data_IF_066019740746
#
_entry.id   IF_066019740746
#
_cell.length_a   1.000
_cell.length_b   1.000
_cell.length_c   1.000
_cell.angle_alpha   90.00
_cell.angle_beta   90.00
_cell.angle_gamma   90.00
#
_symmetry.space_group_name_H-M   'P 1'
#
loop_
_entity.id
_entity.type
_entity.pdbx_description
1 polymer ?
#
# COMPACT_ATOMS: atom_id res chain seq x y z
N UNK A 1 -20.56 -0.10 -83.66
CA UNK A 1 -19.78 0.25 -82.35
C UNK A 1 -19.26 1.84 -82.23
N UNK A 2 -19.98 2.51 -81.25
CA UNK A 2 -20.77 3.50 -80.71
C UNK A 2 -19.28 3.89 -79.82
N UNK A 3 -18.56 5.25 -80.35
CA UNK A 3 -17.76 5.82 -79.34
C UNK A 3 -17.93 6.02 -78.09
N UNK A 4 -16.82 5.90 -76.82
CA UNK A 4 -17.64 6.36 -74.98
C UNK A 4 -17.68 7.47 -75.72
N UNK A 5 -18.44 8.31 -74.92
CA UNK A 5 -19.10 9.24 -74.17
C UNK A 5 -18.65 9.88 -73.53
N UNK A 6 -17.38 10.72 -73.69
CA UNK A 6 -16.51 11.45 -72.80
C UNK A 6 -17.02 12.55 -71.58
N UNK A 7 -16.89 12.62 -70.26
CA UNK A 7 -17.76 13.27 -69.27
C UNK A 7 -16.94 14.71 -69.89
N UNK A 8 -18.26 15.85 -69.80
CA UNK A 8 -18.26 16.79 -69.78
C UNK A 8 -17.56 17.86 -68.66
N UNK A 9 -16.27 18.33 -68.76
CA UNK A 9 -15.72 18.78 -67.60
C UNK A 9 -16.04 20.25 -67.62
N UNK A 10 -17.03 20.36 -65.97
CA UNK A 10 -17.18 21.52 -66.16
C UNK A 10 -16.22 22.90 -66.03
N UNK A 11 -16.90 24.13 -66.56
CA UNK A 11 -16.20 25.21 -66.66
C UNK A 11 -15.54 25.57 -65.29
N UNK A 12 -14.29 26.20 -65.25
CA UNK A 12 -14.13 26.60 -64.34
C UNK A 12 -14.37 27.97 -64.20
N UNK A 13 -15.20 28.06 -62.86
CA UNK A 13 -15.64 29.63 -62.90
C UNK A 13 -14.34 30.53 -63.20
N UNK A 14 -15.12 31.96 -63.69
CA UNK A 14 -14.55 33.22 -63.95
C UNK A 14 -13.56 33.30 -62.95
N UNK A 15 -12.40 33.55 -63.72
CA UNK A 15 -11.31 34.56 -63.19
C UNK A 15 -11.88 36.08 -63.14
N UNK A 16 -12.55 36.59 -62.16
CA UNK A 16 -13.29 37.42 -62.32
C UNK A 16 -13.44 38.55 -61.05
N UNK A 17 -12.65 38.13 -60.12
CA UNK A 17 -12.68 38.91 -58.64
C UNK A 17 -11.61 39.03 -57.73
N UNK A 18 -11.19 40.43 -57.36
CA UNK A 18 -9.92 40.66 -56.77
C UNK A 18 -8.82 39.98 -55.74
N UNK A 19 -8.17 40.34 -55.58
CA UNK A 19 -7.32 39.89 -55.26
C UNK A 19 -7.72 39.46 -53.46
N UNK A 20 -7.53 38.67 -52.86
CA UNK A 20 -8.36 38.36 -51.12
C UNK A 20 -8.07 39.72 -50.95
N UNK A 21 -8.45 39.99 -50.05
CA UNK A 21 -8.25 41.89 -49.39
C UNK A 21 -6.94 40.85 -48.41
N UNK A 22 -5.65 41.68 -48.64
CA UNK A 22 -4.60 41.06 -47.15
C UNK A 22 -5.53 41.02 -45.87
N UNK A 23 -5.34 39.76 -45.06
CA UNK A 23 -6.22 39.95 -44.08
C UNK A 23 -5.66 40.57 -42.88
N UNK A 24 -6.46 41.47 -42.27
CA UNK A 24 -5.91 42.51 -41.43
C UNK A 24 -5.17 42.14 -40.12
N UNK A 25 -4.17 42.26 -39.97
CA UNK A 25 -2.66 41.80 -39.19
C UNK A 25 -3.16 41.70 -37.59
N UNK A 26 -4.31 42.37 -37.31
CA UNK A 26 -5.82 42.16 -36.42
C UNK A 26 -6.01 40.79 -36.01
N UNK A 27 -6.79 40.86 -37.60
CA UNK A 27 -7.58 39.20 -37.48
C UNK A 27 -6.45 37.80 -37.23
N UNK A 28 -5.73 38.13 -37.80
CA UNK A 28 -4.43 36.62 -37.61
C UNK A 28 -4.04 36.50 -36.16
N UNK A 29 -3.88 37.44 -35.68
CA UNK A 29 -3.47 37.33 -34.00
C UNK A 29 -4.36 37.50 -33.60
N UNK A 30 -5.86 37.73 -33.33
CA UNK A 30 -7.10 37.91 -32.96
C UNK A 30 -7.59 36.12 -33.04
N UNK A 31 -7.80 35.26 -34.56
CA UNK A 31 -7.39 33.76 -34.52
C UNK A 31 -6.31 33.15 -34.08
N UNK A 32 -5.17 33.56 -33.40
CA UNK A 32 -3.70 33.31 -32.95
C UNK A 32 -4.36 32.94 -31.94
N UNK A 33 -4.62 33.85 -31.08
CA UNK A 33 -5.19 33.75 -29.72
C UNK A 33 -6.57 32.95 -29.41
N UNK A 34 -7.33 33.19 -29.77
CA UNK A 34 -8.46 32.23 -30.04
C UNK A 34 -8.09 30.91 -30.05
N UNK A 35 -7.16 30.86 -30.69
CA UNK A 35 -6.64 29.47 -31.05
C UNK A 35 -6.06 28.77 -30.05
N UNK A 36 -5.07 29.58 -29.28
CA UNK A 36 -4.07 29.22 -28.16
C UNK A 36 -5.17 29.40 -26.68
N UNK A 37 -6.21 29.88 -26.68
CA UNK A 37 -7.46 29.33 -25.86
C UNK A 37 -7.93 28.65 -25.90
N UNK A 38 -8.49 28.27 -26.69
CA UNK A 38 -9.41 26.79 -27.11
C UNK A 38 -8.32 25.55 -26.71
N UNK A 39 -7.10 25.59 -26.88
CA UNK A 39 -6.18 24.35 -27.08
C UNK A 39 -5.49 24.86 -25.10
N UNK A 40 -5.30 25.50 -24.92
CA UNK A 40 -5.21 25.88 -23.31
C UNK A 40 -6.10 25.58 -22.56
N UNK A 41 -7.71 25.42 -23.25
CA UNK A 41 -8.93 25.06 -21.87
C UNK A 41 -8.80 23.21 -22.77
N UNK A 42 -9.14 23.20 -24.26
CA UNK A 42 -8.90 21.46 -23.86
C UNK A 42 -7.77 20.32 -23.74
N UNK A 43 -6.70 20.99 -23.66
CA UNK A 43 -5.73 20.31 -23.24
C UNK A 43 -5.51 20.68 -21.32
N UNK A 44 -5.64 21.88 -21.09
CA UNK A 44 -5.76 22.31 -19.53
C UNK A 44 -6.48 21.50 -18.76
N UNK A 45 -7.75 21.84 -19.18
CA UNK A 45 -9.08 20.84 -18.62
C UNK A 45 -9.01 19.49 -17.76
N UNK A 46 -8.96 18.76 -19.09
CA UNK A 46 -8.53 17.39 -18.48
C UNK A 46 -6.91 17.30 -18.51
N UNK A 47 -6.04 18.22 -18.01
CA UNK A 47 -4.71 17.52 -17.85
C UNK A 47 -4.90 17.70 -16.32
N UNK A 48 -5.43 19.25 -15.93
CA UNK A 48 -6.08 19.67 -14.54
C UNK A 48 -6.86 18.89 -14.52
N UNK A 49 -7.84 18.08 -14.56
CA UNK A 49 -8.62 16.78 -13.87
C UNK A 49 -7.88 15.64 -13.39
N UNK A 50 -6.84 15.17 -14.44
CA UNK A 50 -6.17 14.04 -14.21
C UNK A 50 -5.64 14.37 -13.20
N UNK A 51 -4.46 15.95 -12.94
CA UNK A 51 -3.62 15.92 -11.62
C UNK A 51 -4.52 16.13 -10.49
N UNK A 52 -5.75 16.31 -10.26
CA UNK A 52 -6.27 16.65 -9.25
C UNK A 52 -6.88 15.26 -9.02
N UNK A 53 -7.22 14.12 -9.80
CA UNK A 53 -7.56 12.67 -9.53
C UNK A 53 -6.70 11.72 -8.97
N UNK A 54 -5.73 12.25 -9.52
CA UNK A 54 -4.25 11.48 -9.01
C UNK A 54 -3.82 12.02 -7.75
N UNK A 55 -4.41 13.05 -7.25
CA UNK A 55 -4.18 13.58 -5.58
C UNK A 55 -5.04 12.79 -4.50
N UNK A 56 -6.31 12.78 -5.13
CA UNK A 56 -8.08 12.50 -4.44
C UNK A 56 -7.67 10.60 -4.62
N UNK A 57 -7.01 9.96 -5.72
CA UNK A 57 -6.63 8.72 -5.44
C UNK A 57 -5.44 8.23 -4.41
N UNK A 58 -4.84 9.17 -3.82
CA UNK A 58 -3.43 8.54 -3.35
C UNK A 58 -4.27 9.21 -1.38
N UNK A 59 -4.90 10.05 -1.50
CA UNK A 59 -5.51 10.27 0.01
C UNK A 59 -6.87 9.40 0.61
N UNK A 60 -7.51 9.71 -0.62
CA UNK A 60 -9.21 8.80 -0.11
C UNK A 60 -9.39 7.37 -0.23
N UNK A 61 -7.86 6.83 -0.37
CA UNK A 61 -7.63 5.19 -0.17
C UNK A 61 -6.72 5.02 0.98
N UNK A 62 -6.51 6.01 1.38
CA UNK A 62 -5.50 6.16 3.27
C UNK A 62 -6.74 6.16 4.27
N UNK A 63 -8.18 6.97 3.54
CA UNK A 63 -9.40 7.37 4.79
C UNK A 63 -10.03 6.14 4.64
N UNK A 64 -10.47 5.27 3.49
CA UNK A 64 -11.53 4.22 3.55
C UNK A 64 -10.94 3.29 4.22
N UNK A 65 -9.56 2.74 4.20
CA UNK A 65 -9.10 1.33 4.48
C UNK A 65 -8.99 1.41 6.14
N UNK A 66 -9.02 2.64 6.82
CA UNK A 66 -9.04 3.03 8.37
C UNK A 66 -10.23 2.22 8.78
N UNK A 67 -11.58 2.23 8.36
CA UNK A 67 -12.54 1.73 8.69
C UNK A 67 -13.13 0.37 9.14
N UNK A 68 -12.61 -0.40 8.75
CA UNK A 68 -13.54 -1.82 8.52
C UNK A 68 -12.00 -3.05 9.03
N UNK A 69 -11.98 -2.98 10.08
CA UNK A 69 -11.02 -4.36 10.91
C UNK A 69 -11.08 -4.16 12.54
N UNK A 70 -11.19 -5.40 13.18
CA UNK A 70 -10.63 -5.26 14.50
C UNK A 70 -9.37 -4.43 14.94
N UNK A 71 -9.57 -3.21 15.36
CA UNK A 71 -8.93 -2.82 15.82
C UNK A 71 -7.74 -3.16 16.82
N UNK A 72 -7.72 -4.16 17.76
CA UNK A 72 -6.84 -4.67 18.24
C UNK A 72 -6.76 -6.27 18.07
N UNK A 73 -5.58 -6.83 19.06
CA UNK A 73 -5.43 -7.72 19.08
C UNK A 73 -6.83 -8.37 20.10
N UNK A 74 -7.06 -9.52 20.07
CA UNK A 74 -8.25 -10.28 20.69
C UNK A 74 -7.55 -11.68 21.14
N UNK A 75 -8.26 -11.86 22.28
CA UNK A 75 -7.85 -13.52 23.11
C UNK A 75 -8.54 -14.47 21.95
N UNK A 76 -7.35 -15.61 21.48
CA UNK A 76 -8.26 -16.68 20.88
C UNK A 76 -6.77 -17.03 19.86
N UNK A 77 -7.14 -18.32 19.80
CA UNK A 77 -5.66 -19.12 18.12
C UNK A 77 -5.95 -18.70 17.32
N UNK A 78 -4.56 -17.70 16.12
CA UNK A 78 -5.12 -17.82 15.17
C UNK A 78 -4.83 -19.37 14.66
N UNK A 79 -5.86 -19.64 13.47
CA UNK A 79 -5.91 -21.35 12.35
C UNK A 79 -4.24 -21.38 12.48
N UNK A 80 -4.72 -22.73 12.49
CA UNK A 80 -3.23 -23.31 11.60
C UNK A 80 -2.21 -22.79 10.25
N UNK A 81 -3.30 -22.64 9.50
CA UNK A 81 -3.27 -22.30 8.50
C UNK A 81 -3.09 -20.35 8.68
N UNK A 82 -3.02 -20.01 9.02
CA UNK A 82 -2.37 -18.61 9.69
C UNK A 82 -1.35 -18.29 9.69
N UNK A 83 -1.11 -18.84 10.99
CA UNK A 83 0.29 -19.70 11.56
C UNK A 83 1.20 -20.32 10.50
N UNK A 84 1.02 -21.02 9.82
CA UNK A 84 1.49 -21.56 8.63
C UNK A 84 2.25 -20.55 7.78
N UNK A 85 0.66 -19.51 6.86
CA UNK A 85 1.49 -18.28 6.10
C UNK A 85 1.87 -17.31 6.21
N UNK A 86 1.65 -17.07 7.90
CA UNK A 86 2.76 -15.46 8.27
C UNK A 86 3.84 -16.29 9.28
N UNK A 87 4.01 -17.69 9.19
CA UNK A 87 5.37 -18.05 9.67
C UNK A 87 5.31 -18.09 11.04
N UNK A 88 4.59 -18.24 12.11
CA UNK A 88 4.59 -17.83 13.64
C UNK A 88 4.25 -19.05 14.19
N UNK A 89 5.27 -19.68 14.56
CA UNK A 89 4.91 -21.11 15.64
C UNK A 89 4.91 -20.95 17.06
N UNK A 90 3.55 -20.92 17.43
CA UNK A 90 2.65 -20.67 18.51
C UNK A 90 3.09 -21.59 19.32
N UNK A 91 3.74 -22.07 20.43
CA UNK A 91 4.19 -22.72 20.73
C UNK A 91 2.68 -23.34 21.65
N UNK A 92 2.93 -24.76 21.48
CA UNK A 92 1.26 -26.05 22.20
C UNK A 92 0.74 -25.55 23.49
N UNK A 93 1.99 -25.27 24.22
CA UNK A 93 1.11 -25.25 25.55
C UNK A 93 1.31 -23.36 26.09
N UNK A 94 1.30 -22.66 24.87
CA UNK A 94 1.71 -21.39 25.25
C UNK A 94 -0.47 -21.04 25.59
N UNK A 95 -0.25 -19.65 26.65
CA UNK A 95 -1.38 -19.22 27.28
C UNK A 95 -1.58 -17.81 26.98
N UNK A 96 -2.65 -17.03 27.15
CA UNK A 96 -2.99 -15.53 26.69
C UNK A 96 -2.74 -15.43 25.82
N UNK A 97 -2.69 -16.39 24.83
CA UNK A 97 -3.01 -15.69 23.38
C UNK A 97 -4.13 -15.40 22.93
N UNK A 98 -3.63 -14.50 21.98
CA UNK A 98 -4.59 -13.29 21.79
C UNK A 98 -3.74 -13.32 19.51
N UNK A 99 -4.82 -12.64 19.12
CA UNK A 99 -4.42 -12.08 17.85
C UNK A 99 -5.25 -11.29 16.75
N UNK A 100 -5.03 -10.89 15.98
CA UNK A 100 -5.40 -9.89 14.82
C UNK A 100 -4.70 -10.05 13.89
N UNK A 101 -5.78 -10.66 12.43
CA UNK A 101 -5.25 -10.82 11.12
C UNK A 101 -5.57 -9.22 10.71
N UNK A 102 -5.31 -8.34 9.57
CA UNK A 102 -5.16 -7.43 8.89
C UNK A 102 -4.84 -7.70 7.33
N UNK A 103 -5.67 -7.66 6.45
CA UNK A 103 -5.45 -7.81 4.88
C UNK A 103 -5.74 -6.94 4.02
N UNK A 104 -5.34 -6.06 2.96
CA UNK A 104 -5.49 -5.49 2.38
C UNK A 104 -4.63 -6.06 0.83
N UNK A 105 -5.16 -5.25 -0.25
CA UNK A 105 -4.21 -5.63 -1.50
C UNK A 105 -2.96 -5.93 -1.51
N UNK A 106 -1.84 -4.83 -0.73
CA UNK A 106 -0.84 -5.26 -0.86
C UNK A 106 0.41 -5.16 0.43
N UNK A 107 -0.79 -5.97 1.63
CA UNK A 107 -0.36 -6.37 2.73
C UNK A 107 -0.71 -6.90 3.37
N UNK A 108 -0.43 -8.10 3.62
CA UNK A 108 -1.13 -8.83 4.99
C UNK A 108 -0.18 -9.14 6.15
N UNK A 109 -1.15 -9.00 7.08
CA UNK A 109 -0.35 -8.76 8.46
C UNK A 109 -0.96 -9.99 9.71
N UNK A 110 -0.37 -10.68 10.29
CA UNK A 110 -0.48 -11.10 12.11
C UNK A 110 0.14 -11.03 12.93
N UNK A 111 -0.84 -10.09 13.76
CA UNK A 111 -0.37 -9.84 15.18
C UNK A 111 -0.38 -10.15 15.60
N UNK A 112 0.60 -11.58 16.83
CA UNK A 112 -0.17 -12.59 17.62
C UNK A 112 0.35 -11.68 18.86
N UNK A 113 -0.19 -12.32 20.30
CA UNK A 113 1.01 -12.14 21.51
C UNK A 113 0.12 -13.87 21.71
N UNK A 114 1.05 -13.89 22.93
CA UNK A 114 0.96 -15.24 23.83
C UNK A 114 1.71 -14.87 24.82
N UNK A 115 2.18 -16.11 26.24
CA UNK A 115 2.82 -16.36 27.59
C UNK A 115 3.38 -17.41 27.31
N UNK A 116 4.46 -18.01 27.24
CA UNK A 116 5.13 -19.39 27.64
C UNK A 116 5.97 -19.46 28.71
N UNK A 117 6.44 -21.18 28.55
CA UNK A 117 7.38 -21.20 29.55
C UNK A 117 8.65 -20.51 28.87
N UNK A 118 9.81 -20.69 30.21
CA UNK A 118 11.02 -20.57 29.78
C UNK A 118 11.37 -21.45 28.30
N UNK A 119 11.58 -22.91 28.66
CA UNK A 119 11.82 -23.74 27.77
C UNK A 119 10.86 -23.49 26.24
N UNK A 120 9.53 -23.38 26.49
CA UNK A 120 9.19 -23.03 25.22
C UNK A 120 9.14 -21.32 24.42
N UNK A 121 9.96 -20.47 24.96
CA UNK A 121 10.30 -19.25 24.54
C UNK A 121 11.47 -19.71 24.00
N UNK A 122 12.66 -20.59 24.01
CA UNK A 122 13.66 -20.93 23.52
C UNK A 122 13.02 -21.78 22.33
N UNK A 123 12.55 -23.01 22.36
CA UNK A 123 12.03 -23.78 21.00
C UNK A 123 11.34 -22.79 20.36
N UNK A 124 10.37 -21.74 20.79
CA UNK A 124 9.88 -20.67 19.86
C UNK A 124 11.05 -19.65 19.25
N UNK A 125 12.25 -19.66 19.45
CA UNK A 125 12.90 -18.61 18.90
C UNK A 125 13.64 -19.41 17.86
N UNK A 126 14.01 -20.79 18.24
CA UNK A 126 14.60 -21.75 17.19
C UNK A 126 14.04 -22.02 16.35
N UNK A 127 12.72 -22.60 16.73
CA UNK A 127 11.60 -22.38 15.23
C UNK A 127 11.82 -21.25 14.22
N UNK A 128 11.82 -19.76 14.42
CA UNK A 128 11.81 -19.01 14.09
C UNK A 128 13.30 -18.80 13.61
N UNK A 129 14.61 -19.43 13.86
CA UNK A 129 15.91 -18.96 13.24
C UNK A 129 16.47 -18.13 13.95
N UNK A 130 16.30 -18.22 15.34
CA UNK A 130 17.31 -17.28 15.99
C UNK A 130 17.20 -17.73 17.46
N UNK A 131 17.90 -17.11 18.73
CA UNK A 131 17.59 -17.22 20.05
C UNK A 131 17.97 -16.10 21.01
N UNK A 132 17.23 -16.40 22.59
CA UNK A 132 17.70 -15.34 23.65
C UNK A 132 18.55 -14.20 22.96
N UNK A 133 20.12 -15.36 22.97
CA UNK A 133 21.07 -14.31 22.83
C UNK A 133 21.20 -13.42 21.77
N UNK A 134 20.53 -13.53 20.81
CA UNK A 134 20.06 -12.75 19.99
C UNK A 134 19.18 -11.42 19.59
N UNK A 135 18.72 -11.59 20.87
CA UNK A 135 17.97 -10.13 20.79
C UNK A 135 18.04 -9.22 21.89
N UNK A 136 18.19 -7.89 21.06
CA UNK A 136 18.36 -6.54 21.00
C UNK A 136 17.69 -6.30 22.24
N UNK A 137 18.29 -5.65 23.46
CA UNK A 137 17.18 -4.68 24.14
C UNK A 137 16.84 -3.66 24.10
N UNK A 138 15.68 -4.08 23.25
CA UNK A 138 14.72 -2.91 22.66
C UNK A 138 13.24 -3.73 22.15
N UNK A 139 12.33 -2.82 21.81
CA UNK A 139 11.33 -2.93 21.16
C UNK A 139 11.24 -3.18 19.70
N UNK A 140 11.12 -3.93 19.18
CA UNK A 140 11.58 -4.25 17.40
C UNK A 140 9.92 -3.84 16.50
N UNK A 141 9.26 -3.94 17.31
CA UNK A 141 7.70 -4.15 16.74
C UNK A 141 7.67 -2.15 16.27
N UNK A 142 7.22 -1.76 15.81
CA UNK A 142 6.91 -0.68 15.42
C UNK A 142 6.08 -0.31 15.40
N UNK A 143 5.74 1.25 16.59
CA UNK A 143 4.86 2.21 16.96
C UNK A 143 3.78 2.04 16.37
N UNK A 144 3.28 2.27 14.90
CA UNK A 144 1.99 1.93 14.02
C UNK A 144 1.75 0.74 14.66
N UNK A 145 2.27 -0.60 14.25
CA UNK A 145 1.73 -1.65 14.43
C UNK A 145 1.19 -2.24 16.09
N UNK A 146 1.97 -1.45 16.88
CA UNK A 146 2.13 -1.38 18.37
C UNK A 146 0.15 -0.90 18.80
N UNK A 147 0.22 -0.01 17.96
CA UNK A 147 -0.97 0.94 18.42
C UNK A 147 -2.26 0.30 17.74
N UNK A 148 -2.33 -0.57 16.23
CA UNK A 148 -2.86 -1.08 15.63
C UNK A 148 -3.59 -2.66 16.51
N UNK A 149 -2.68 -2.94 17.25
CA UNK A 149 -2.81 -4.39 18.01
C UNK A 149 -3.21 -3.66 19.19
N UNK A 150 -3.26 -2.81 20.03
CA UNK A 150 -3.16 -2.38 21.11
C UNK A 150 -2.42 -2.97 22.28
N UNK A 151 -0.82 -2.72 21.58
CA UNK A 151 -0.06 -2.83 22.65
C UNK A 151 0.80 -1.58 23.23
N UNK A 152 0.95 -1.30 24.11
CA UNK A 152 1.90 -0.43 25.30
C UNK A 152 2.79 -1.06 25.34
N UNK A 153 4.83 -0.60 25.11
CA UNK A 153 5.50 -0.81 26.24
C UNK A 153 5.78 0.38 27.13
N UNK A 154 6.00 -0.41 28.44
CA UNK A 154 6.01 0.34 29.79
C UNK A 154 7.61 0.60 29.78
N UNK A 155 8.22 2.12 30.48
CA UNK A 155 9.61 2.07 30.80
C UNK A 155 10.16 0.67 31.75
N UNK A 156 9.12 0.03 32.82
CA UNK A 156 10.37 -0.93 33.77
C UNK A 156 9.84 -2.22 33.39
N UNK A 157 9.49 -2.25 31.81
CA UNK A 157 9.77 -3.95 31.31
C UNK A 157 10.84 -4.34 30.73
N UNK A 158 11.33 -5.26 31.13
CA UNK A 158 12.21 -5.56 30.31
C UNK A 158 12.29 -5.94 28.66
N UNK A 159 11.90 -5.47 28.01
CA UNK A 159 11.56 -5.48 26.53
C UNK A 159 13.54 -5.97 25.93
N UNK A 160 12.82 -7.29 25.37
CA UNK A 160 14.00 -7.29 24.27
C UNK A 160 13.58 -8.20 22.39
N UNK A 161 13.89 -7.52 21.39
CA UNK A 161 13.27 -7.67 20.33
C UNK A 161 14.40 -8.42 19.26
N UNK A 162 13.85 -8.44 17.93
CA UNK A 162 14.82 -8.84 16.65
C UNK A 162 13.60 -8.98 15.83
N UNK A 163 14.14 -8.47 15.09
CA UNK A 163 13.42 -8.49 13.01
C UNK A 163 13.84 -9.41 12.23
N UNK A 164 13.09 -10.87 11.93
CA UNK A 164 14.04 -11.49 11.00
C UNK A 164 13.10 -10.89 9.57
N UNK A 165 13.60 -10.28 8.50
CA UNK A 165 13.77 -9.90 7.22
C UNK A 165 13.65 -11.55 6.66
N UNK A 166 12.69 -11.50 5.42
CA UNK A 166 13.17 -12.28 4.34
C UNK A 166 12.75 -11.96 2.92
N UNK A 167 12.90 -12.39 1.78
CA UNK A 167 12.66 -11.72 0.77
C UNK A 167 10.90 -12.18 0.01
N UNK A 168 10.17 -10.89 -0.37
CA UNK A 168 8.75 -11.39 -0.89
C UNK A 168 8.37 -13.15 -1.73
N UNK A 169 7.64 -13.41 -1.62
CA UNK A 169 6.51 -13.24 -0.46
C UNK A 169 6.41 -13.64 1.07
N UNK A 170 8.04 -14.19 1.47
CA UNK A 170 8.01 -14.88 3.06
C UNK A 170 7.74 -13.39 3.91
N UNK A 171 7.05 -13.81 5.13
CA UNK A 171 6.77 -12.68 5.52
C UNK A 171 7.78 -12.27 6.41
N UNK A 172 8.34 -10.95 6.76
CA UNK A 172 9.04 -10.33 7.76
C UNK A 172 8.41 -10.47 9.02
N UNK A 173 8.84 -11.24 10.02
CA UNK A 173 8.85 -10.89 11.88
C UNK A 173 9.46 -10.21 12.63
N UNK A 174 8.77 -8.91 13.13
CA UNK A 174 9.39 -8.48 14.40
C UNK A 174 8.51 -9.37 15.55
N UNK A 175 9.34 -9.77 16.06
CA UNK A 175 9.41 -9.87 17.61
C UNK A 175 9.61 -9.17 18.67
N UNK A 176 8.71 -9.21 19.64
CA UNK A 176 9.44 -8.26 21.06
C UNK A 176 8.59 -9.61 22.10
N UNK A 177 9.57 -9.52 22.96
CA UNK A 177 9.76 -10.42 24.20
C UNK A 177 10.01 -9.64 25.58
N UNK A 178 8.76 -9.43 26.65
CA UNK A 178 8.90 -9.09 27.67
C UNK A 178 9.53 -10.58 28.55
N UNK A 179 10.71 -9.88 29.43
CA UNK A 179 11.45 -10.99 30.51
C UNK A 179 11.17 -10.35 31.84
N UNK A 180 10.48 -9.31 32.20
CA UNK A 180 10.41 -8.75 33.54
C UNK A 180 9.93 -10.05 34.40
N UNK A 181 9.22 -10.73 33.97
CA UNK A 181 9.04 -12.12 35.08
C UNK A 181 9.49 -13.40 33.67
N UNK A 182 10.76 -13.71 34.17
CA UNK A 182 11.51 -14.55 33.60
C UNK A 182 10.52 -16.19 33.08
N UNK A 183 10.40 -16.04 34.42
CA UNK A 183 9.63 -17.16 34.63
C UNK A 183 8.34 -17.48 33.68
N UNK A 184 7.49 -16.55 33.07
CA UNK A 184 6.50 -16.35 31.96
C UNK A 184 7.09 -15.03 31.22
N UNK A 185 7.59 -15.77 30.20
CA UNK A 185 7.93 -14.70 29.29
C UNK A 185 6.62 -14.11 28.14
N UNK A 186 6.47 -13.12 27.65
CA UNK A 186 5.09 -12.49 27.09
C UNK A 186 5.86 -12.63 25.54
N UNK A 187 5.47 -12.86 24.70
CA UNK A 187 5.88 -13.06 23.34
C UNK A 187 5.35 -11.99 22.26
N UNK A 188 5.24 -11.20 21.40
CA UNK A 188 4.56 -10.24 20.94
C UNK A 188 4.92 -10.60 19.14
N UNK A 189 4.34 -10.62 18.36
CA UNK A 189 4.90 -11.06 16.99
C UNK A 189 4.52 -10.34 16.26
N UNK A 190 4.95 -9.34 15.09
CA UNK A 190 4.11 -8.77 13.63
C UNK A 190 4.40 -9.68 12.57
N UNK A 191 3.77 -10.40 12.14
CA UNK A 191 4.31 -11.09 10.92
C UNK A 191 3.80 -10.64 9.69
N UNK A 192 4.56 -9.62 8.28
CA UNK A 192 4.05 -8.81 7.59
C UNK A 192 4.74 -9.87 6.19
N UNK A 193 3.31 -9.79 5.39
CA UNK A 193 3.58 -10.57 4.32
C UNK A 193 3.06 -9.44 3.14
N UNK A 194 3.95 -9.29 2.19
CA UNK A 194 4.00 -8.51 1.03
C UNK A 194 3.75 -9.51 -0.34
N UNK A 195 2.71 -10.10 -0.96
CA UNK A 195 2.29 -10.49 -2.13
C UNK A 195 3.19 -10.03 -3.62
#
# INVERSE_FOLDING_TARGET
>A
MTPPSVPRQASAPDEGGAPPPAEDRRHVVRRRWITAIIILLLVGVPAGYLAVSAQQSRESGRDKASKVGATKVRPGWPSKVQRSIYEVPIPPKAWRVGFLETNNWRTSRLYVQFAVTPADLDSFLADLGTSRAELAREVSISPHDAAVAGWSWGPDNAWYGTTLEQPNPRPTRDVTVDLTDPAKPRVYVVSTATP
#
